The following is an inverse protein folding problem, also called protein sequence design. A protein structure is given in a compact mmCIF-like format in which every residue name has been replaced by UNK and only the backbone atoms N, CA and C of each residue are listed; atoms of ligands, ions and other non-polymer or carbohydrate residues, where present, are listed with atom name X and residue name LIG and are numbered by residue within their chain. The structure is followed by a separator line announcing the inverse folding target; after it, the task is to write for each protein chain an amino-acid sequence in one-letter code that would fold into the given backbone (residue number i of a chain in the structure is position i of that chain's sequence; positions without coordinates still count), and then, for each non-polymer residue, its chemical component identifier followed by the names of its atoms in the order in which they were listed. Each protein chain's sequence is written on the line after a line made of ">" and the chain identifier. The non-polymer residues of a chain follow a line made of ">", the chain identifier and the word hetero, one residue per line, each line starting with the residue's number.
data_IF_856854368155
#
_entry.id   IF_856854368155
#
_cell.length_a   1.000
_cell.length_b   1.000
_cell.length_c   1.000
_cell.angle_alpha   90.00
_cell.angle_beta   90.00
_cell.angle_gamma   90.00
#
_symmetry.space_group_name_H-M   'P 1'
#
loop_
_entity.id
_entity.type
_entity.pdbx_description
1 polymer ?
#
# COMPACT_ATOMS: atom_id res chain seq x y z
N UNK A 1 -10.49 -4.48 -44.29
CA UNK A 1 -10.00 -3.48 -44.21
C UNK A 1 -9.39 -3.59 -42.34
N UNK A 2 -8.21 -3.07 -41.94
CA UNK A 2 -7.99 -3.29 -40.58
C UNK A 2 -8.69 -2.03 -39.95
N UNK A 3 -9.50 -2.65 -38.50
CA UNK A 3 -10.30 -1.62 -38.35
C UNK A 3 -9.26 -0.41 -37.75
N UNK A 4 -9.64 0.67 -37.48
CA UNK A 4 -8.98 2.09 -36.76
C UNK A 4 -8.50 1.71 -35.33
N UNK A 5 -9.63 0.70 -34.47
CA UNK A 5 -9.25 0.72 -33.50
C UNK A 5 -8.32 -0.57 -33.45
N UNK A 6 -8.30 -1.62 -34.15
CA UNK A 6 -6.87 -2.64 -34.38
C UNK A 6 -5.51 -2.05 -34.72
N UNK A 7 -6.02 -1.40 -35.61
CA UNK A 7 -4.49 -0.07 -36.27
C UNK A 7 -4.07 0.65 -34.86
N UNK A 8 -4.63 1.49 -34.03
CA UNK A 8 -4.08 2.07 -32.98
C UNK A 8 -3.70 1.23 -31.89
N UNK A 9 -4.59 0.35 -31.53
CA UNK A 9 -4.35 -0.88 -30.25
C UNK A 9 -2.46 -1.42 -30.76
N UNK A 10 -2.31 -1.66 -32.17
CA UNK A 10 -1.30 -2.29 -32.64
C UNK A 10 -0.21 -1.37 -32.75
N UNK A 11 -0.48 0.19 -32.84
CA UNK A 11 0.66 1.36 -33.14
C UNK A 11 1.08 1.51 -31.98
N UNK A 12 0.51 1.36 -30.23
CA UNK A 12 0.60 1.55 -29.53
C UNK A 12 1.98 1.27 -28.78
N UNK A 13 3.08 1.80 -28.36
CA UNK A 13 4.58 1.85 -27.79
C UNK A 13 3.98 1.34 -26.38
N UNK A 14 2.96 1.06 -25.78
CA UNK A 14 2.66 0.73 -24.68
C UNK A 14 2.63 -0.43 -24.14
N UNK A 15 3.30 -1.33 -23.40
CA UNK A 15 2.62 -2.58 -23.94
C UNK A 15 1.50 -3.62 -23.11
N UNK A 16 1.04 -2.65 -22.32
CA UNK A 16 -0.49 -2.86 -21.75
C UNK A 16 -2.01 -2.42 -22.42
N UNK A 17 -1.64 -1.62 -23.44
CA UNK A 17 -2.42 -0.91 -24.24
C UNK A 17 -3.32 -2.40 -25.10
N UNK A 18 -4.91 -1.90 -24.79
CA UNK A 18 -5.87 -2.93 -25.10
C UNK A 18 -6.89 -2.17 -24.99
N UNK A 19 -8.25 -2.56 -26.07
CA UNK A 19 -9.68 -2.68 -25.74
C UNK A 19 -9.71 -2.69 -24.21
N UNK A 20 -10.65 -1.85 -23.98
CA UNK A 20 -11.19 -1.73 -22.50
C UNK A 20 -12.25 -2.84 -21.76
N UNK A 21 -12.85 -3.71 -23.13
CA UNK A 21 -13.47 -5.18 -22.36
C UNK A 21 -12.18 -6.09 -22.18
N UNK A 22 -11.01 -6.30 -23.26
CA UNK A 22 -9.83 -6.82 -22.59
C UNK A 22 -8.89 -6.53 -21.73
N UNK A 23 -9.12 -5.24 -20.67
CA UNK A 23 -8.07 -4.55 -20.02
C UNK A 23 -8.11 -5.28 -18.96
N UNK A 24 -6.68 -6.00 -18.80
CA UNK A 24 -5.95 -6.93 -17.75
C UNK A 24 -6.47 -5.77 -16.42
N UNK A 25 -6.36 -4.58 -16.72
CA UNK A 25 -5.57 -3.76 -15.49
C UNK A 25 -7.45 -3.32 -14.75
N UNK A 26 -8.67 -3.04 -15.97
CA UNK A 26 -9.91 -2.78 -15.41
C UNK A 26 -10.48 -4.65 -15.19
N UNK A 27 -10.41 -5.30 -14.77
CA UNK A 27 -10.87 -6.64 -14.34
C UNK A 27 -11.50 -6.49 -13.01
N UNK A 28 -11.97 -7.32 -12.63
CA UNK A 28 -12.63 -7.40 -11.00
C UNK A 28 -11.94 -7.72 -10.78
N UNK A 29 -11.60 -7.00 -9.73
CA UNK A 29 -10.40 -7.10 -8.16
C UNK A 29 -10.88 -7.95 -7.57
N UNK A 30 -10.24 -8.64 -6.90
CA UNK A 30 -10.22 -9.55 -5.97
C UNK A 30 -10.41 -8.50 -4.25
N UNK A 31 -11.12 -9.37 -3.68
CA UNK A 31 -11.31 -8.32 -2.48
C UNK A 31 -11.12 -9.45 -1.50
N UNK A 32 -10.26 -9.22 -0.24
CA UNK A 32 -10.27 -10.01 1.12
C UNK A 32 -11.06 -9.66 1.87
N UNK A 33 -12.59 -9.90 2.56
CA UNK A 33 -13.22 -9.83 3.32
C UNK A 33 -12.73 -9.52 4.67
N UNK A 34 -13.11 -8.96 5.65
CA UNK A 34 -12.97 -8.77 7.13
C UNK A 34 -13.84 -9.77 8.23
N UNK A 35 -13.54 -10.02 9.18
CA UNK A 35 -14.49 -10.65 10.38
C UNK A 35 -15.77 -9.23 10.48
N UNK A 36 -15.46 -7.96 9.87
CA UNK A 36 -16.43 -7.27 10.38
C UNK A 36 -17.33 -6.69 8.86
N UNK A 37 -18.62 -7.06 9.00
CA UNK A 37 -19.40 -6.44 7.59
C UNK A 37 -19.65 -4.87 7.56
N UNK A 38 -19.78 -3.97 8.67
CA UNK A 38 -19.25 -2.70 7.95
C UNK A 38 -18.04 -2.22 7.48
N UNK A 39 -17.32 -2.54 7.70
CA UNK A 39 -16.22 -2.69 6.92
C UNK A 39 -15.61 -2.57 5.63
N UNK A 40 -16.78 -4.20 5.65
CA UNK A 40 -16.34 -4.36 3.90
C UNK A 40 -17.14 -3.81 3.43
N UNK A 41 -18.10 -3.20 3.97
CA UNK A 41 -19.66 -1.99 2.96
C UNK A 41 -18.45 -0.98 3.09
N UNK A 42 -17.69 -0.36 4.27
CA UNK A 42 -17.14 0.78 3.98
C UNK A 42 -15.89 1.25 2.93
N UNK A 43 -15.37 -0.22 2.68
CA UNK A 43 -14.13 -0.28 1.85
C UNK A 43 -14.40 -0.93 0.20
N UNK A 44 -15.34 -1.17 0.56
CA UNK A 44 -16.01 -1.92 -1.26
C UNK A 44 -17.99 -1.87 -1.84
N UNK A 45 -18.61 -1.60 -0.75
CA UNK A 45 -19.59 -1.37 -0.96
C UNK A 45 -20.17 -2.55 -0.79
N UNK A 46 -19.81 -3.46 -0.52
CA UNK A 46 -20.60 -5.25 -0.38
C UNK A 46 -19.96 -5.48 1.28
N UNK A 47 -21.57 -6.34 1.44
CA UNK A 47 -20.75 -7.09 3.05
C UNK A 47 -19.82 -7.99 2.81
N UNK A 48 -19.89 -8.95 1.62
CA UNK A 48 -18.83 -9.98 1.52
C UNK A 48 -17.76 -9.42 0.60
N UNK A 49 -17.64 -8.03 0.64
CA UNK A 49 -16.45 -7.42 -0.09
C UNK A 49 -15.18 -7.32 1.00
N UNK A 50 -14.45 -6.25 0.97
CA UNK A 50 -13.52 -5.79 2.12
C UNK A 50 -12.07 -5.40 1.39
N UNK A 51 -10.89 -5.63 1.50
CA UNK A 51 -10.09 -5.07 1.12
C UNK A 51 -9.51 -5.18 -0.14
N UNK A 52 -9.56 -3.94 -0.74
CA UNK A 52 -9.08 -4.43 -2.45
C UNK A 52 -7.63 -4.20 -3.08
N UNK A 53 -7.24 -4.16 -3.73
CA UNK A 53 -6.05 -3.70 -3.76
C UNK A 53 -6.09 -2.13 -4.54
N UNK A 54 -4.83 -1.63 -4.25
CA UNK A 54 -4.63 -0.38 -4.32
C UNK A 54 -4.37 0.86 -2.82
N UNK A 55 -4.44 2.01 -2.82
CA UNK A 55 -3.98 2.68 -1.74
C UNK A 55 -5.33 3.00 -1.17
N UNK A 56 -5.08 2.50 0.22
CA UNK A 56 -6.16 3.01 1.56
C UNK A 56 -5.41 3.78 2.52
N UNK A 57 -5.99 5.00 3.08
CA UNK A 57 -5.45 6.16 4.17
C UNK A 57 -6.19 5.91 5.39
N UNK A 58 -6.09 5.00 6.74
CA UNK A 58 -6.44 5.39 7.47
C UNK A 58 -6.12 6.41 8.02
N UNK A 59 -7.05 7.94 8.06
CA UNK A 59 -7.11 9.09 8.93
C UNK A 59 -8.11 9.67 10.50
N UNK A 60 -6.84 9.89 11.20
CA UNK A 60 -8.01 10.29 12.33
C UNK A 60 -6.51 10.34 13.84
N UNK A 61 -7.41 11.15 14.86
CA UNK A 61 -6.57 11.14 16.15
C UNK A 61 -5.54 10.09 16.23
N UNK A 62 -4.57 10.47 17.25
CA UNK A 62 -3.93 9.44 17.56
C UNK A 62 -4.64 8.58 18.59
N UNK A 63 -4.41 6.84 19.17
CA UNK A 63 -5.03 5.99 20.05
C UNK A 63 -6.85 6.08 19.14
N UNK A 64 -6.97 5.78 18.10
CA UNK A 64 -8.02 6.01 17.36
C UNK A 64 -8.22 4.98 16.56
N UNK A 65 -7.41 3.73 16.76
CA UNK A 65 -7.28 1.75 16.32
C UNK A 65 -7.02 2.19 14.93
N UNK A 66 -6.31 3.04 14.06
CA UNK A 66 -6.15 2.91 13.01
C UNK A 66 -5.00 1.73 12.45
N UNK A 67 -4.08 1.72 13.50
CA UNK A 67 -3.10 0.49 13.08
C UNK A 67 -3.93 -0.67 13.55
N UNK A 68 -4.95 -1.07 14.80
CA UNK A 68 -5.95 -2.31 14.68
C UNK A 68 -6.76 -2.64 13.35
N UNK A 69 -7.15 -1.26 12.98
CA UNK A 69 -7.81 -1.53 11.27
C UNK A 69 -6.75 -1.93 10.18
N UNK A 70 -5.71 -1.28 10.21
CA UNK A 70 -4.72 -2.14 9.25
C UNK A 70 -4.50 -3.61 9.68
N UNK A 71 -4.22 -3.91 11.27
CA UNK A 71 -4.04 -5.28 11.24
C UNK A 71 -5.13 -6.03 10.81
N UNK A 72 -6.27 -5.62 11.20
CA UNK A 72 -7.40 -6.36 10.83
C UNK A 72 -7.39 -6.18 9.29
N UNK A 73 -7.36 -5.72 8.67
CA UNK A 73 -7.34 -6.09 6.83
C UNK A 73 -6.24 -7.02 6.90
N UNK A 74 -4.75 -6.59 7.05
CA UNK A 74 -4.22 -7.27 6.71
C UNK A 74 -3.82 -8.89 6.96
N UNK A 75 -4.96 -9.02 8.43
CA UNK A 75 -5.11 -10.51 8.66
C UNK A 75 -5.86 -10.96 7.91
N UNK A 76 -7.28 -10.50 7.57
CA UNK A 76 -8.15 -11.09 6.67
C UNK A 76 -7.57 -11.45 5.32
N UNK A 77 -6.02 -10.38 4.52
CA UNK A 77 -5.62 -11.36 3.88
C UNK A 77 -4.50 -12.27 3.40
N UNK A 78 -4.48 -12.27 4.79
CA UNK A 78 -3.61 -13.50 5.30
C UNK A 78 -4.46 -14.48 5.19
N UNK A 79 -5.56 -14.68 5.42
CA UNK A 79 -6.52 -15.44 6.19
C UNK A 79 -7.35 -15.86 4.62
N UNK A 80 -7.39 -14.91 3.23
CA UNK A 80 -7.47 -15.37 2.28
C UNK A 80 -6.71 -16.20 1.56
N UNK A 81 -5.50 -15.62 1.16
CA UNK A 81 -4.45 -16.19 0.97
C UNK A 81 -3.09 -17.17 1.77
N UNK A 82 -3.13 -18.23 1.69
CA UNK A 82 -2.22 -18.91 2.48
C UNK A 82 -0.69 -18.13 2.21
N UNK A 83 -0.65 -18.07 0.90
CA UNK A 83 1.14 -17.45 0.80
C UNK A 83 1.36 -16.16 0.76
N UNK A 84 -0.08 -15.62 1.34
CA UNK A 84 0.24 -14.12 1.38
C UNK A 84 1.30 -13.75 2.36
N UNK A 85 1.93 -12.37 2.12
CA UNK A 85 3.24 -12.01 2.52
C UNK A 85 2.58 -10.18 3.47
N UNK A 86 3.07 -10.20 4.65
CA UNK A 86 2.89 -8.56 4.62
C UNK A 86 3.86 -7.99 4.71
N UNK A 87 4.13 -6.60 4.13
CA UNK A 87 5.52 -5.83 4.23
C UNK A 87 4.91 -4.61 5.26
N UNK A 88 5.33 -4.89 6.50
CA UNK A 88 4.97 -3.61 7.64
C UNK A 88 6.13 -3.04 7.68
N UNK A 89 6.27 -1.72 7.23
CA UNK A 89 6.76 -0.39 7.21
C UNK A 89 6.75 0.42 8.90
N UNK A 90 7.65 0.16 9.76
CA UNK A 90 7.13 0.97 11.36
C UNK A 90 7.88 1.78 11.34
N UNK A 91 6.88 3.01 11.59
CA UNK A 91 7.66 4.31 11.97
C UNK A 91 7.44 5.00 13.65
N UNK A 92 6.60 4.16 14.11
CA UNK A 92 6.26 4.37 15.69
C UNK A 92 6.74 3.33 16.36
N UNK A 93 7.15 2.32 15.93
CA UNK A 93 7.90 1.16 16.81
C UNK A 93 7.10 0.87 18.11
N UNK A 94 5.63 1.23 17.81
CA UNK A 94 4.73 0.91 19.08
C UNK A 94 3.55 -0.03 19.20
N UNK A 95 3.88 -1.19 17.65
CA UNK A 95 3.27 -2.65 17.61
C UNK A 95 3.79 -3.66 18.52
N UNK A 96 3.55 -4.12 19.67
CA UNK A 96 4.07 -5.16 20.13
C UNK A 96 3.70 -6.38 19.17
N UNK A 97 4.50 -7.47 19.37
CA UNK A 97 4.16 -8.91 18.53
C UNK A 97 3.01 -9.26 19.13
N UNK A 98 2.44 -9.36 20.20
CA UNK A 98 0.84 -9.66 20.67
C UNK A 98 0.18 -8.94 20.24
N UNK A 99 0.23 -8.03 19.75
CA UNK A 99 -1.14 -7.28 19.01
C UNK A 99 -1.20 -7.73 17.44
N UNK A 100 -0.19 -8.72 16.95
CA UNK A 100 -0.22 -8.90 15.45
C UNK A 100 -0.92 -10.42 15.99
N UNK A 101 -0.47 -11.19 17.11
CA UNK A 101 -1.13 -12.27 17.75
C UNK A 101 -2.81 -12.26 17.51
N UNK A 102 -3.06 -10.94 18.12
CA UNK A 102 -4.24 -10.95 18.48
C UNK A 102 -4.88 -10.55 17.25
N UNK A 103 -4.65 -10.33 16.48
CA UNK A 103 -5.75 -10.26 15.16
C UNK A 103 -5.49 -11.97 14.32
N UNK A 104 -4.50 -12.53 14.90
CA UNK A 104 -4.66 -13.71 13.91
C UNK A 104 -3.54 -14.00 13.02
N UNK A 105 -2.69 -12.86 12.94
CA UNK A 105 -1.67 -12.88 12.00
C UNK A 105 -0.58 -13.52 12.18
N UNK A 106 -0.30 -14.29 10.82
CA UNK A 106 1.02 -15.55 10.64
C UNK A 106 2.51 -14.58 10.43
N UNK A 107 2.92 -14.17 11.96
CA UNK A 107 4.18 -13.61 12.05
C UNK A 107 5.39 -13.77 11.09
N UNK A 108 5.56 -15.66 10.77
CA UNK A 108 6.50 -15.82 10.31
C UNK A 108 5.87 -15.35 8.78
N UNK A 109 5.07 -14.85 8.26
CA UNK A 109 4.70 -14.52 6.84
C UNK A 109 4.96 -12.91 7.06
N UNK A 110 5.34 -11.85 8.14
CA UNK A 110 5.26 -10.72 7.85
C UNK A 110 6.46 -10.15 7.84
N UNK A 111 7.48 -9.37 6.96
CA UNK A 111 8.72 -8.76 7.10
C UNK A 111 8.42 -7.04 7.78
N UNK A 112 8.82 -7.37 8.98
CA UNK A 112 9.34 -6.18 9.80
C UNK A 112 10.52 -4.94 9.42
N UNK A 113 10.10 -4.11 8.55
CA UNK A 113 10.99 -2.87 8.38
C UNK A 113 10.85 -1.64 8.74
N UNK A 114 11.90 -1.47 9.79
CA UNK A 114 11.76 -0.40 10.57
C UNK A 114 12.34 1.16 9.31
N UNK A 115 11.67 2.29 9.56
CA UNK A 115 11.82 3.49 8.79
C UNK A 115 11.99 4.47 9.55
N UNK A 116 13.05 5.28 9.71
CA UNK A 116 12.89 6.67 10.46
C UNK A 116 12.75 8.01 9.51
N UNK A 117 13.06 7.84 8.36
CA UNK A 117 12.52 8.80 7.04
C UNK A 117 11.72 8.34 5.85
N UNK A 118 11.29 9.71 5.70
CA UNK A 118 10.33 9.32 3.73
C UNK A 118 11.59 8.53 2.98
N UNK A 119 12.30 9.16 2.67
CA UNK A 119 13.44 8.81 1.73
C UNK A 119 13.72 7.43 1.78
N UNK A 120 14.08 6.81 2.56
CA UNK A 120 14.59 5.74 3.40
C UNK A 120 12.90 4.62 2.87
N UNK A 121 11.85 5.12 3.57
CA UNK A 121 10.84 4.45 2.91
C UNK A 121 10.39 4.34 1.75
N UNK A 122 10.44 5.43 0.89
CA UNK A 122 10.21 5.46 -0.99
C UNK A 122 11.47 4.61 -1.52
N UNK A 123 12.54 4.53 -1.03
CA UNK A 123 13.93 3.60 -1.85
C UNK A 123 13.39 2.14 -1.67
N UNK A 124 12.92 1.95 -0.37
CA UNK A 124 12.75 0.31 -0.14
C UNK A 124 11.72 -0.44 -0.83
N UNK A 125 10.47 0.55 -0.65
CA UNK A 125 9.17 0.28 -0.90
C UNK A 125 9.10 0.08 -3.03
N UNK A 126 10.20 1.00 -3.09
CA UNK A 126 10.14 1.08 -4.50
C UNK A 126 10.84 -0.04 -4.72
N UNK A 127 12.02 -0.32 -4.47
CA UNK A 127 12.75 -1.65 -4.47
C UNK A 127 11.69 -3.01 -4.74
N UNK A 128 11.22 -3.19 -3.33
CA UNK A 128 10.15 -4.24 -3.57
C UNK A 128 9.37 -4.61 -4.32
N UNK A 129 8.52 -3.63 -4.72
CA UNK A 129 7.56 -3.30 -6.18
C UNK A 129 8.38 -3.43 -6.99
N UNK A 130 9.60 -3.58 -7.31
CA UNK A 130 10.30 -4.14 -8.58
C UNK A 130 10.12 -5.58 -8.76
N UNK A 131 10.54 -6.10 -7.45
CA UNK A 131 10.86 -7.55 -7.61
C UNK A 131 9.96 -8.17 -7.47
N UNK A 132 8.28 -7.12 -6.88
CA UNK A 132 6.95 -8.39 -7.18
C UNK A 132 6.51 -8.17 -8.12
N UNK A 133 5.65 -9.69 -8.22
CA UNK A 133 5.37 -9.38 -9.65
C UNK A 133 3.66 -9.78 -9.40
N UNK A 134 3.16 -10.09 -10.98
CA UNK A 134 1.39 -9.85 -10.75
C UNK A 134 1.47 -11.12 -10.12
N UNK A 135 0.32 -11.63 -9.17
CA UNK A 135 0.05 -12.86 -9.19
C UNK A 135 0.23 -13.23 -7.66
N UNK A 136 1.82 -12.57 -7.39
CA UNK A 136 2.38 -12.46 -6.07
C UNK A 136 1.10 -11.69 -5.04
N UNK A 137 0.70 -12.47 -3.70
CA UNK A 137 0.25 -12.39 -2.62
C UNK A 137 0.35 -11.22 -1.61
N UNK A 138 0.68 -10.04 -1.48
CA UNK A 138 1.69 -9.06 -1.14
C UNK A 138 0.66 -8.33 -0.25
N UNK A 139 0.68 -7.71 0.97
CA UNK A 139 -0.05 -6.77 1.12
C UNK A 139 0.84 -5.85 1.87
N UNK A 140 1.16 -4.13 1.96
CA UNK A 140 2.00 -3.09 2.10
C UNK A 140 0.94 -2.30 3.50
N UNK A 141 1.27 -2.23 4.53
CA UNK A 141 1.32 -1.33 5.57
C UNK A 141 2.55 -0.67 5.86
N UNK A 142 1.99 0.79 5.91
CA UNK A 142 3.15 1.70 6.62
C UNK A 142 2.39 2.40 8.13
N UNK A 143 2.58 2.15 9.16
CA UNK A 143 2.43 2.71 10.22
C UNK A 143 3.23 3.60 11.08
N UNK A 144 3.34 5.29 10.92
CA UNK A 144 2.38 5.66 10.10
C UNK A 144 3.43 6.45 9.37
N UNK A 145 2.63 7.33 8.37
CA UNK A 145 3.21 8.13 7.33
C UNK A 145 3.68 9.60 8.07
N UNK A 146 2.61 9.75 9.55
CA UNK A 146 2.48 11.37 10.19
C UNK A 146 3.82 10.90 10.69
N UNK A 147 5.02 10.05 11.42
CA UNK A 147 5.67 10.43 12.33
C UNK A 147 6.89 10.28 11.10
N UNK A 148 6.93 9.91 10.13
CA UNK A 148 8.11 9.86 9.06
C UNK A 148 8.45 11.85 8.56
N UNK A 149 9.95 12.06 9.07
CA UNK A 149 10.44 12.83 9.01
C UNK A 149 11.20 12.67 7.60
N UNK A 150 11.69 14.41 6.73
CA UNK A 150 12.65 14.07 5.73
C UNK A 150 14.23 14.51 6.15
N UNK A 151 14.88 13.82 5.39
CA UNK A 151 16.31 13.80 5.86
C UNK A 151 16.49 15.32 5.83
N UNK A 152 16.14 16.20 5.20
CA UNK A 152 16.55 17.65 5.25
C UNK A 152 15.64 18.38 6.17
N UNK A 153 14.76 17.75 6.98
CA UNK A 153 13.96 18.35 7.99
C UNK A 153 14.65 17.86 9.63
N UNK A 154 15.27 16.62 9.39
CA UNK A 154 16.43 16.13 10.16
C UNK A 154 17.86 17.24 10.49
N UNK A 155 18.35 17.49 9.14
CA UNK A 155 19.68 18.07 8.72
C UNK A 155 19.45 19.48 9.28
N UNK A 156 18.28 20.39 9.15
CA UNK A 156 17.66 21.39 9.85
C UNK A 156 17.54 21.75 11.12
N UNK A 157 16.72 20.49 12.23
CA UNK A 157 16.54 20.78 13.24
C UNK A 157 18.11 20.18 13.64
N UNK A 158 19.04 19.51 13.05
CA UNK A 158 20.37 19.11 13.89
C UNK A 158 21.52 20.40 13.80
N UNK A 159 21.24 21.69 12.59
CA UNK A 159 21.60 23.11 12.50
C UNK A 159 21.09 23.83 13.20
N UNK A 160 19.98 23.86 13.83
CA UNK A 160 19.11 24.87 14.33
C UNK A 160 18.53 25.57 13.22
N UNK A 161 18.58 25.60 12.25
CA UNK A 161 17.68 26.04 11.21
C UNK A 161 16.16 26.39 11.48
N UNK A 162 15.40 27.20 11.72
CA UNK A 162 14.25 27.27 11.86
C UNK A 162 13.65 28.25 10.31
N UNK A 163 13.53 27.14 9.05
CA UNK A 163 13.39 26.94 7.69
C UNK A 163 11.68 26.94 7.33
N UNK A 164 10.72 27.15 7.55
CA UNK A 164 9.59 26.78 7.01
C UNK A 164 9.77 25.94 5.40
N UNK A 165 10.02 23.90 5.88
CA UNK A 165 10.51 23.05 4.81
C UNK A 165 9.54 22.24 4.28
N UNK A 166 8.81 22.68 3.07
CA UNK A 166 8.71 22.09 1.81
C UNK A 166 8.78 20.61 1.63
N UNK A 167 9.82 20.13 1.64
CA UNK A 167 10.66 18.71 1.05
C UNK A 167 10.22 17.99 1.72
N UNK A 168 9.46 17.29 2.69
CA UNK A 168 8.18 16.49 3.19
C UNK A 168 7.55 15.98 2.74
N UNK A 169 6.99 17.39 2.71
CA UNK A 169 4.95 16.89 1.42
C UNK A 169 5.73 16.66 -0.23
N UNK A 170 6.74 17.43 -0.53
CA UNK A 170 7.47 16.72 -1.88
C UNK A 170 7.56 15.60 -2.04
N UNK A 171 8.50 14.93 -0.45
CA UNK A 171 8.64 13.55 -0.74
C UNK A 171 7.62 12.26 -0.40
N UNK A 172 6.87 12.97 0.11
CA UNK A 172 5.39 11.99 0.44
C UNK A 172 4.73 11.79 -0.85
N UNK A 173 4.50 13.24 -1.83
CA UNK A 173 3.62 13.17 -2.72
C UNK A 173 4.93 12.74 -3.87
N UNK A 174 5.62 12.81 -3.97
CA UNK A 174 6.40 11.91 -5.08
C UNK A 174 6.65 10.42 -4.41
N UNK A 175 6.81 10.06 -3.56
CA UNK A 175 6.74 8.46 -2.79
C UNK A 175 5.04 7.92 -3.30
N UNK A 176 4.21 8.56 -2.92
CA UNK A 176 2.86 8.01 -3.42
C UNK A 176 2.30 7.73 -5.05
N UNK A 177 2.72 9.31 -5.97
CA UNK A 177 2.87 9.12 -7.09
C UNK A 177 3.56 8.12 -8.05
N UNK A 178 4.97 7.72 -7.53
CA UNK A 178 5.63 6.46 -8.09
C UNK A 178 4.94 5.15 -7.45
N UNK A 179 4.39 4.50 -6.23
CA UNK A 179 3.73 3.71 -5.64
C UNK A 179 2.67 2.87 -6.34
N UNK A 180 2.22 4.17 -6.30
CA UNK A 180 0.48 3.78 -6.69
C UNK A 180 -0.23 2.82 -8.14
N UNK A 181 0.89 3.35 -9.38
CA UNK A 181 0.86 2.87 -11.00
C UNK A 181 0.96 1.11 -10.28
N UNK A 182 2.33 0.90 -9.77
CA UNK A 182 2.85 -0.40 -8.97
C UNK A 182 1.46 -1.41 -8.60
N UNK A 183 0.97 -0.39 -7.19
CA UNK A 183 -0.02 -0.88 -6.73
C UNK A 183 -1.26 -1.69 -6.88
N UNK A 184 -1.70 -0.74 -8.36
CA UNK A 184 -2.95 -1.51 -9.23
C UNK A 184 -2.20 -1.81 -10.03
N UNK A 185 -1.59 -1.75 -11.07
CA UNK A 185 -0.64 -2.60 -11.92
C UNK A 185 -0.89 -4.20 -11.84
N UNK A 186 -0.60 -4.70 -10.29
CA UNK A 186 0.07 -5.88 -9.46
C UNK A 186 -0.66 -6.33 -8.58
N UNK A 187 -2.36 -5.32 -8.41
CA UNK A 187 -2.86 -6.00 -7.60
C UNK A 187 -3.06 -6.11 -6.33
N UNK A 188 -1.77 -5.47 -5.62
CA UNK A 188 -1.47 -4.81 -4.43
C UNK A 188 -2.18 -4.08 -3.25
N UNK A 189 -2.68 -4.84 -2.42
CA UNK A 189 -2.79 -3.56 -1.18
C UNK A 189 -2.32 -2.70 -0.27
N UNK A 190 -2.55 -1.44 -0.13
CA UNK A 190 -1.11 -0.75 0.74
C UNK A 190 -2.39 -0.31 1.55
#
# INVERSE_FOLDING_TARGET
>A
MVSVLEKLTKNSTIKLTSIITESKVFGKKEMAPTPVPMINVALSGHIDGGLVPGMLMLAGPSKHFKSAFALLMAAAYQKKYDDAVILFYDSEFGTPQAYFESFGIDMDRVIHTPVTDVEELKFDITSQLKNIEKGDRVCIVIDSVGNLASKKEVEDALNEKSVADMSRAKQMKSLFRIITPHLNLKDIPL
#
